data_IF_593324976219
#
_entry.id   IF_593324976219
#
_cell.length_a   1.000
_cell.length_b   1.000
_cell.length_c   1.000
_cell.angle_alpha   90.00
_cell.angle_beta   90.00
_cell.angle_gamma   90.00
#
_symmetry.space_group_name_H-M   'P 1'
#
loop_
_entity.id
_entity.type
_entity.pdbx_description
1 polymer ?
#
# COMPACT_ATOMS: atom_id res chain seq x y z
N UNK A 1 -11.99 -12.98 -10.32
CA UNK A 1 -10.99 -14.45 -10.13
C UNK A 1 -10.41 -14.43 -11.94
N UNK A 2 -9.49 -14.87 -12.12
CA UNK A 2 -9.00 -14.59 -13.53
C UNK A 2 -10.30 -15.49 -14.91
N UNK A 3 -10.50 -16.15 -14.32
CA UNK A 3 -11.63 -16.98 -15.05
C UNK A 3 -12.51 -15.92 -15.44
N UNK A 4 -13.10 -15.48 -14.39
CA UNK A 4 -14.19 -14.72 -14.54
C UNK A 4 -13.53 -13.49 -15.49
N UNK A 5 -12.28 -12.80 -15.79
CA UNK A 5 -12.26 -11.83 -16.06
C UNK A 5 -11.83 -12.33 -17.70
N UNK A 6 -11.57 -13.78 -17.80
CA UNK A 6 -11.28 -13.98 -19.09
C UNK A 6 -13.01 -14.14 -20.02
N UNK A 7 -14.20 -15.04 -19.18
CA UNK A 7 -15.35 -15.33 -19.63
C UNK A 7 -16.11 -14.42 -19.62
N UNK A 8 -15.80 -12.79 -19.00
CA UNK A 8 -16.29 -11.52 -19.73
C UNK A 8 -15.59 -10.53 -20.38
N UNK A 9 -14.90 -11.02 -20.95
CA UNK A 9 -13.42 -9.74 -21.15
C UNK A 9 -13.17 -8.68 -21.01
N UNK A 10 -13.15 -8.87 -19.09
CA UNK A 10 -13.04 -7.81 -18.45
C UNK A 10 -11.24 -6.64 -18.83
N UNK A 11 -10.91 -5.40 -18.03
CA UNK A 11 -10.17 -5.40 -17.95
C UNK A 11 -9.86 -4.68 -16.64
N UNK A 12 -9.08 -5.58 -15.73
CA UNK A 12 -8.71 -5.43 -14.18
C UNK A 12 -8.09 -4.29 -14.10
N UNK A 13 -7.88 -3.28 -13.56
CA UNK A 13 -7.29 -2.20 -13.43
C UNK A 13 -5.98 -2.41 -12.53
N UNK A 14 -5.91 -3.74 -11.73
CA UNK A 14 -4.82 -3.90 -10.76
C UNK A 14 -5.50 -5.78 -10.62
N UNK A 15 -4.41 -6.24 -9.95
CA UNK A 15 -4.15 -7.52 -9.61
C UNK A 15 -3.55 -7.30 -8.04
N UNK A 16 -4.27 -7.96 -7.28
CA UNK A 16 -3.78 -8.28 -5.56
C UNK A 16 -2.87 -9.53 -5.84
N UNK A 17 -1.88 -9.33 -5.28
CA UNK A 17 -0.73 -10.53 -4.92
C UNK A 17 -0.89 -11.37 -4.19
N UNK A 18 -0.72 -10.20 -3.13
CA UNK A 18 -0.62 -10.54 -1.80
C UNK A 18 -1.11 -9.35 -0.81
N UNK A 19 -1.52 -10.16 -0.01
CA UNK A 19 -2.41 -9.07 1.33
C UNK A 19 -1.69 -10.44 2.98
N UNK A 20 -0.70 -9.48 3.62
CA UNK A 20 -0.58 -9.43 5.19
C UNK A 20 -0.77 -9.34 6.18
N UNK A 21 -1.62 -9.53 7.08
CA UNK A 21 -2.06 -9.50 8.60
C UNK A 21 -0.50 -9.80 9.42
N UNK A 22 -0.36 -8.04 10.25
CA UNK A 22 0.53 -8.63 11.27
C UNK A 22 0.33 -7.67 12.45
N UNK A 23 0.59 -8.49 13.73
CA UNK A 23 0.47 -7.93 14.98
C UNK A 23 1.71 -7.77 15.74
N UNK A 24 1.90 -6.71 16.65
CA UNK A 24 3.36 -6.87 17.69
C UNK A 24 2.61 -5.83 18.93
N UNK A 25 3.28 -5.10 19.10
CA UNK A 25 3.20 -4.60 20.38
C UNK A 25 2.38 -3.01 20.16
N UNK A 26 1.52 -3.29 21.23
CA UNK A 26 0.21 -2.17 21.01
C UNK A 26 0.57 -0.71 21.12
N UNK A 27 1.70 -0.91 22.24
CA UNK A 27 2.24 0.71 21.97
C UNK A 27 2.83 0.93 21.41
N UNK A 28 3.38 -0.07 20.16
CA UNK A 28 3.50 0.64 19.27
C UNK A 28 3.13 0.90 17.85
N UNK A 29 1.47 0.63 18.00
CA UNK A 29 0.86 0.30 16.64
C UNK A 29 0.91 1.65 15.50
N UNK A 30 1.05 2.57 15.80
CA UNK A 30 1.80 3.64 14.29
C UNK A 30 2.62 2.57 13.58
N UNK A 31 3.69 2.24 13.69
CA UNK A 31 4.98 1.51 13.26
C UNK A 31 4.36 0.18 12.79
N UNK A 32 3.25 -0.74 13.30
CA UNK A 32 3.07 -1.74 12.87
C UNK A 32 2.52 -1.98 10.81
N UNK A 33 2.18 -0.84 10.49
CA UNK A 33 2.33 -0.71 9.27
C UNK A 33 3.91 -1.00 8.57
N UNK A 34 4.54 -0.43 8.61
CA UNK A 34 6.04 -0.73 8.21
C UNK A 34 6.72 -2.23 8.21
N UNK A 35 6.25 -3.06 9.69
CA UNK A 35 6.25 -4.25 9.90
C UNK A 35 5.40 -5.19 9.13
N UNK A 36 4.43 -4.63 8.65
CA UNK A 36 3.29 -6.04 7.82
C UNK A 36 3.94 -5.73 6.14
N UNK A 37 3.95 -4.51 5.96
CA UNK A 37 5.17 -4.53 4.16
C UNK A 37 6.18 -5.27 4.11
N UNK A 38 7.07 -5.38 5.51
CA UNK A 38 8.30 -5.96 5.90
C UNK A 38 8.16 -7.38 5.58
N UNK A 39 7.39 -7.85 5.62
CA UNK A 39 6.54 -9.20 6.25
C UNK A 39 6.09 -9.42 4.77
N UNK A 40 5.25 -8.86 3.86
CA UNK A 40 4.83 -9.00 2.83
C UNK A 40 5.43 -9.04 1.65
N UNK A 41 6.66 -8.09 1.36
CA UNK A 41 7.33 -7.84 0.39
C UNK A 41 8.83 -9.24 0.44
N UNK A 42 9.08 -9.49 2.00
CA UNK A 42 9.88 -10.83 2.27
C UNK A 42 9.33 -12.13 1.46
N UNK A 43 7.88 -12.24 1.90
CA UNK A 43 7.23 -13.23 1.61
C UNK A 43 7.14 -13.24 -0.28
N UNK A 44 7.20 -12.33 -0.91
CA UNK A 44 7.22 -12.34 -2.36
C UNK A 44 8.32 -11.62 -3.25
N UNK A 45 9.69 -12.26 -1.97
CA UNK A 45 10.75 -11.88 -2.73
C UNK A 45 11.21 -10.92 -2.84
N UNK A 46 10.47 -9.52 -2.53
CA UNK A 46 10.56 -8.23 -3.50
C UNK A 46 11.63 -7.44 -2.15
N UNK A 47 12.27 -6.28 -2.60
CA UNK A 47 12.35 -5.16 -1.82
C UNK A 47 11.83 -4.35 -1.83
N UNK A 48 12.05 -2.99 -0.56
CA UNK A 48 11.26 -1.37 -1.12
C UNK A 48 11.54 -1.03 -2.70
N UNK A 49 12.60 -1.23 -2.98
CA UNK A 49 13.22 -0.22 -4.27
C UNK A 49 12.39 -1.07 -5.25
N UNK A 50 11.63 -2.40 -5.32
CA UNK A 50 11.22 -2.86 -6.17
C UNK A 50 9.44 -2.17 -6.33
N UNK A 51 8.76 -1.66 -5.03
CA UNK A 51 7.71 -0.89 -5.39
C UNK A 51 7.92 0.62 -6.10
N UNK A 52 7.12 1.21 -6.99
CA UNK A 52 6.92 2.37 -7.26
C UNK A 52 6.22 3.37 -6.50
N UNK A 53 4.99 2.67 -5.92
CA UNK A 53 4.19 3.81 -4.90
C UNK A 53 3.56 2.83 -3.48
N UNK A 54 3.64 3.61 -2.29
CA UNK A 54 3.33 2.94 -1.42
C UNK A 54 2.17 4.28 -0.43
N UNK A 55 1.36 3.29 -0.39
CA UNK A 55 0.34 4.36 0.60
C UNK A 55 -0.03 3.73 2.15
N UNK A 56 0.40 4.81 3.06
CA UNK A 56 0.22 4.44 4.16
C UNK A 56 -0.58 5.13 4.92
N UNK A 57 -1.91 4.81 5.78
CA UNK A 57 -2.46 5.50 6.21
C UNK A 57 -2.10 6.44 7.45
N UNK A 58 -2.04 7.55 6.96
CA UNK A 58 -1.42 8.38 8.31
C UNK A 58 -2.40 9.10 9.06
N UNK A 59 -2.96 7.62 9.61
CA UNK A 59 -3.86 8.23 10.97
C UNK A 59 -2.77 9.25 12.23
N UNK A 60 -1.48 9.12 11.96
CA UNK A 60 -0.68 9.99 13.02
C UNK A 60 0.41 10.47 12.09
N UNK A 61 1.10 11.22 12.05
CA UNK A 61 2.61 11.70 11.15
C UNK A 61 3.63 11.29 11.65
N UNK A 62 3.97 10.35 12.83
CA UNK A 62 5.07 9.45 13.01
C UNK A 62 5.07 8.42 11.80
N UNK A 63 3.65 7.81 11.61
CA UNK A 63 3.85 6.50 10.66
C UNK A 63 4.45 7.17 9.45
N UNK A 64 4.33 8.13 8.43
CA UNK A 64 5.29 8.54 7.60
C UNK A 64 6.53 9.33 7.31
N UNK A 65 6.88 9.91 8.96
CA UNK A 65 8.26 9.99 9.58
C UNK A 65 9.41 8.73 9.54
N UNK A 66 8.58 7.88 10.58
CA UNK A 66 9.21 6.68 10.53
C UNK A 66 9.62 5.96 9.09
N UNK A 67 8.50 6.03 8.02
CA UNK A 67 8.87 5.20 6.78
C UNK A 67 9.93 6.19 6.20
N UNK A 68 10.22 7.56 5.79
CA UNK A 68 10.49 8.07 5.14
C UNK A 68 12.16 8.07 6.14
N UNK A 69 12.14 7.79 7.26
CA UNK A 69 13.34 7.64 7.91
C UNK A 69 14.43 6.25 7.94
N UNK A 70 13.34 5.30 7.70
CA UNK A 70 14.22 3.64 7.41
C UNK A 70 14.31 3.30 5.89
N UNK A 71 13.54 4.14 5.68
CA UNK A 71 13.57 3.97 3.38
C UNK A 71 13.97 5.00 2.73
N UNK A 72 15.04 5.87 3.48
CA UNK A 72 15.81 7.05 2.55
C UNK A 72 15.44 7.04 0.72
N UNK A 73 16.05 5.46 0.46
CA UNK A 73 16.30 5.72 -1.25
C UNK A 73 14.62 5.63 -1.83
N UNK A 74 13.67 5.28 -0.89
CA UNK A 74 12.27 5.36 -1.55
C UNK A 74 11.54 6.29 -1.11
N UNK A 75 11.50 7.17 0.36
CA UNK A 75 10.73 8.42 0.39
C UNK A 75 9.89 9.33 -0.20
N UNK A 76 10.05 9.42 -1.04
CA UNK A 76 9.82 9.71 -2.40
C UNK A 76 8.63 9.39 -3.08
N UNK A 77 8.48 7.99 -2.63
CA UNK A 77 7.60 7.34 -3.25
C UNK A 77 6.10 6.88 -2.07
N UNK A 78 6.10 7.95 -1.19
CA UNK A 78 5.17 7.10 0.15
C UNK A 78 4.08 8.47 -0.22
N UNK A 79 2.88 8.25 -0.19
CA UNK A 79 2.15 9.06 -0.12
C UNK A 79 2.04 10.16 -1.24
N UNK A 80 2.03 10.02 -2.59
CA UNK A 80 2.39 11.07 -3.55
C UNK A 80 1.17 12.01 -3.52
N UNK A 81 0.18 12.00 -3.43
CA UNK A 81 -0.93 12.59 -3.61
C UNK A 81 -1.71 13.13 -2.20
N UNK A 82 -0.47 13.03 -1.04
CA UNK A 82 -0.74 13.55 0.32
C UNK A 82 -0.99 12.34 0.73
N UNK A 83 -1.41 12.36 2.48
CA UNK A 83 -2.13 11.35 3.01
C UNK A 83 -3.32 11.86 3.68
N UNK A 84 -3.88 10.91 5.05
CA UNK A 84 -4.83 11.56 5.76
C UNK A 84 -4.49 13.07 6.17
N UNK A 85 -3.41 12.92 6.74
CA UNK A 85 -2.86 14.46 7.53
C UNK A 85 -3.62 15.42 6.40
N UNK A 86 -3.81 15.25 5.51
CA UNK A 86 -4.02 16.15 4.21
C UNK A 86 -5.37 16.62 4.05
N UNK A 87 -6.22 15.34 4.07
CA UNK A 87 -7.54 15.15 3.51
C UNK A 87 -8.48 14.59 4.69
N UNK A 88 -7.97 13.82 5.95
CA UNK A 88 -8.60 13.55 6.68
C UNK A 88 -8.80 11.81 6.68
N UNK A 89 -9.22 10.98 7.49
CA UNK A 89 -8.94 9.52 7.91
C UNK A 89 -10.37 9.21 8.42
N UNK A 90 -11.66 9.20 7.37
CA UNK A 90 -12.60 8.64 7.88
C UNK A 90 -12.55 7.02 8.10
N UNK A 91 -12.37 6.67 9.16
CA UNK A 91 -11.81 5.12 9.08
C UNK A 91 -12.76 4.08 8.26
N UNK A 92 -13.80 4.31 8.10
CA UNK A 92 -14.02 2.96 7.24
C UNK A 92 -14.28 3.10 6.01
N UNK A 93 -13.79 4.15 5.23
CA UNK A 93 -13.48 4.77 4.00
C UNK A 93 -12.05 4.51 3.99
N UNK A 94 -11.01 4.97 4.62
CA UNK A 94 -9.80 5.31 4.40
C UNK A 94 -9.28 3.92 3.66
N UNK A 95 -8.97 2.74 3.84
CA UNK A 95 -8.91 1.81 2.99
C UNK A 95 -8.99 2.03 1.63
N UNK A 96 -10.65 1.93 1.37
CA UNK A 96 -10.79 2.04 -0.33
C UNK A 96 -9.75 3.68 -0.94
N UNK A 97 -9.70 4.62 0.27
CA UNK A 97 -9.41 5.91 -0.45
C UNK A 97 -7.93 5.51 -0.34
N UNK A 98 -6.97 5.34 0.21
CA UNK A 98 -5.70 4.81 -0.07
C UNK A 98 -5.29 3.89 -1.26
N UNK A 99 -6.23 2.69 -1.64
CA UNK A 99 -6.43 1.87 -2.84
C UNK A 99 -7.15 2.83 -3.90
N UNK A 100 -7.88 3.46 -4.32
CA UNK A 100 -7.82 4.06 -5.06
C UNK A 100 -6.55 5.76 -5.35
N UNK A 101 -6.13 5.85 -4.41
CA UNK A 101 -5.10 6.67 -4.62
C UNK A 101 -3.67 5.85 -5.00
N UNK A 102 -3.71 4.66 -4.88
CA UNK A 102 -2.64 4.24 -5.27
C UNK A 102 -2.42 3.42 -6.16
N UNK A 103 -3.52 3.01 -7.07
CA UNK A 103 -4.00 2.69 -8.43
C UNK A 103 -3.81 3.78 -9.21
N UNK A 104 -4.51 5.23 -9.17
CA UNK A 104 -3.96 6.38 -9.37
C UNK A 104 -2.63 6.85 -9.78
N UNK A 105 -1.84 6.53 -8.68
CA UNK A 105 0.00 6.82 -8.85
C UNK A 105 0.23 5.78 -9.99
N UNK A 106 -0.44 4.72 -9.50
CA UNK A 106 0.63 4.03 -10.33
C UNK A 106 0.21 4.02 -12.22
N UNK A 107 -1.05 4.45 -12.41
CA UNK A 107 -1.67 4.33 -13.83
C UNK A 107 -0.61 6.18 -14.40
N UNK A 108 -0.49 6.98 -13.41
CA UNK A 108 -0.16 8.18 -13.87
C UNK A 108 1.57 7.70 -13.98
N UNK A 109 2.28 7.52 -13.03
CA UNK A 109 3.63 7.02 -13.28
C UNK A 109 4.15 5.89 -14.06
N UNK A 110 2.48 5.14 -14.62
CA UNK A 110 3.43 3.89 -15.37
C UNK A 110 3.99 2.84 -14.42
N UNK A 111 4.07 2.74 -13.04
CA UNK A 111 4.25 1.94 -12.27
C UNK A 111 4.33 0.80 -12.20
N UNK A 112 4.71 -0.39 -12.04
CA UNK A 112 4.33 -1.57 -12.21
C UNK A 112 3.57 -2.21 -10.25
N UNK A 113 4.18 -2.13 -9.32
CA UNK A 113 3.75 -2.87 -7.85
C UNK A 113 3.81 -1.11 -7.06
N UNK A 114 2.51 -1.62 -6.62
CA UNK A 114 2.29 -0.45 -5.25
C UNK A 114 1.97 -1.23 -4.29
N UNK A 115 2.33 -1.06 -2.93
CA UNK A 115 1.54 -1.47 -1.50
C UNK A 115 0.61 -0.46 -0.91
N UNK A 116 -0.31 -0.68 -0.46
CA UNK A 116 -0.90 -0.13 0.98
C UNK A 116 -1.08 -0.35 2.13
N UNK A 117 -1.06 -0.08 2.99
CA UNK A 117 -0.95 -0.04 4.50
C UNK A 117 -1.86 0.47 5.31
N UNK A 118 -1.91 0.04 6.77
CA UNK A 118 -3.22 0.66 7.48
C UNK A 118 -2.70 -0.38 8.69
N UNK A 119 -1.95 0.82 9.77
CA UNK A 119 -1.76 0.46 11.15
C UNK A 119 -3.44 0.18 11.77
N UNK A 120 -3.44 -0.47 12.78
CA UNK A 120 -4.62 -0.11 13.85
C UNK A 120 -4.60 -0.33 15.46
N UNK A 121 -5.04 0.29 16.20
CA UNK A 121 -5.10 0.19 17.38
C UNK A 121 -4.77 -1.37 18.13
N UNK A 122 -4.23 -1.52 19.24
CA UNK A 122 -4.13 -2.52 19.25
C UNK A 122 -2.55 -3.67 19.34
N UNK A 123 -1.63 -2.96 18.10
CA UNK A 123 -1.12 -3.15 17.61
C UNK A 123 -0.74 -4.33 16.49
N UNK A 124 -1.90 -3.96 15.76
CA UNK A 124 -2.31 -4.68 14.59
C UNK A 124 -2.00 -3.69 13.18
N UNK A 125 -2.00 -4.42 12.14
CA UNK A 125 -2.03 -3.59 10.51
C UNK A 125 -1.97 -4.50 9.53
N UNK A 126 -2.35 -4.09 8.55
CA UNK A 126 -2.56 -5.25 7.27
C UNK A 126 -1.96 -4.00 6.27
N UNK A 127 -1.54 -5.37 5.01
CA UNK A 127 -0.84 -4.33 3.94
C UNK A 127 -0.93 -5.35 2.96
N UNK A 128 -1.59 -4.96 2.15
CA UNK A 128 -1.56 -5.81 0.23
C UNK A 128 -0.53 -5.00 -0.96
N UNK A 129 -0.41 -5.45 -1.20
CA UNK A 129 0.60 -5.55 -2.33
C UNK A 129 -0.39 -5.91 -3.41
N UNK A 130 -0.60 -4.68 -4.76
CA UNK A 130 -1.06 -4.90 -6.23
C UNK A 130 -0.34 -4.68 -7.21
N UNK A 131 -0.31 -5.03 -8.42
CA UNK A 131 0.03 -5.09 -9.46
C UNK A 131 -0.47 -4.17 -10.42
N UNK A 132 -0.54 -3.46 -10.99
CA UNK A 132 -0.67 -2.76 -11.66
C UNK A 132 -0.93 -3.04 -13.44
N UNK A 133 -2.18 -3.15 -13.66
CA UNK A 133 -2.98 -3.69 -15.20
C UNK A 133 -2.70 -2.67 -16.05
N UNK A 134 -3.29 -1.28 -15.92
CA UNK A 134 -3.43 -0.72 -16.20
C UNK A 134 -2.96 -0.07 -17.77
N UNK A 135 -2.90 0.13 -18.98
CA UNK A 135 -2.20 0.30 -19.87
C UNK A 135 -0.54 -0.03 -20.06
N UNK A 136 -0.42 -1.90 -19.66
CA UNK A 136 0.26 -2.78 -20.21
C UNK A 136 -0.27 -3.68 -20.82
N UNK A 137 0.00 -3.44 -22.05
CA UNK A 137 -0.55 -3.86 -23.36
C UNK A 137 0.28 -5.65 -22.73
N UNK A 138 -0.35 -6.57 -22.71
CA UNK A 138 0.87 -7.64 -22.67
C UNK A 138 1.21 -8.49 -23.88
#
# INVERSE_FOLDING_TARGET
SDDWVKAHGAHPMAEIKAVRASGGDAACSPLMADQAVSQLLSQEGLSYEDIDAFEYNEAFAVISADFMERHPSVKDRLNWFGGALAYGHPYGASGAEIMIHLMAILKQKNGCYGVAAIPAAGGVAEAILIENKMGRDT
#
